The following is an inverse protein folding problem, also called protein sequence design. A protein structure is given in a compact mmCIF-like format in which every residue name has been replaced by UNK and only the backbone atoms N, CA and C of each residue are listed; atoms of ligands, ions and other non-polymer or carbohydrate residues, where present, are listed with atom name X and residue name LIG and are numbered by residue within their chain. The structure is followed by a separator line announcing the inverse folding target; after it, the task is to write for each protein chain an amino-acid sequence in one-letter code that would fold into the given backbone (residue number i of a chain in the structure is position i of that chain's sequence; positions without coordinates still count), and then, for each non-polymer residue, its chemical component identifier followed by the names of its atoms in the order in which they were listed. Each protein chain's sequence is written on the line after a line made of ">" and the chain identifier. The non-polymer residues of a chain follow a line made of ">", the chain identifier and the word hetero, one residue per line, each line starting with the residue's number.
data_IF_796307971280
#
_entry.id   IF_796307971280
#
_cell.length_a   1.000
_cell.length_b   1.000
_cell.length_c   1.000
_cell.angle_alpha   90.00
_cell.angle_beta   90.00
_cell.angle_gamma   90.00
#
_symmetry.space_group_name_H-M   'P 1'
#
loop_
_entity.id
_entity.type
_entity.pdbx_description
1 polymer ?
#
# COMPACT_ATOMS: atom_id res chain seq x y z
N UNK A 1 -17.24 69.54 50.88
CA UNK A 1 -18.01 68.35 50.66
C UNK A 1 -18.25 68.13 49.63
N UNK A 2 -18.91 69.09 48.50
CA UNK A 2 -19.22 68.69 46.65
C UNK A 2 -17.96 68.44 46.25
N UNK A 3 -17.02 68.59 46.19
CA UNK A 3 -15.38 68.12 44.97
C UNK A 3 -14.75 67.17 46.04
N UNK A 4 -15.08 65.98 46.98
CA UNK A 4 -15.01 64.77 47.11
C UNK A 4 -16.14 64.04 46.40
N UNK A 5 -17.67 63.92 46.49
CA UNK A 5 -18.43 63.31 45.88
C UNK A 5 -18.26 62.76 44.51
N UNK A 6 -18.21 64.40 43.99
CA UNK A 6 -17.75 64.26 42.49
C UNK A 6 -16.67 63.51 41.82
N UNK A 7 -15.19 63.15 42.71
CA UNK A 7 -14.04 62.78 42.24
C UNK A 7 -14.40 60.88 42.53
N UNK A 8 -15.40 60.58 43.65
CA UNK A 8 -16.17 59.28 44.22
C UNK A 8 -16.70 58.62 43.26
N UNK A 9 -17.60 59.77 41.90
CA UNK A 9 -18.39 58.94 41.32
C UNK A 9 -17.63 58.94 39.73
N UNK A 10 -16.88 59.92 40.01
CA UNK A 10 -15.63 59.76 38.71
C UNK A 10 -15.23 58.63 38.83
N UNK A 11 -14.53 58.34 40.36
CA UNK A 11 -13.77 57.07 40.01
C UNK A 11 -14.53 55.79 39.60
N UNK A 12 -16.00 55.86 40.48
CA UNK A 12 -16.57 54.67 40.05
C UNK A 12 -16.85 54.24 39.14
N UNK A 13 -17.39 55.62 37.94
CA UNK A 13 -17.46 55.28 36.58
C UNK A 13 -16.32 54.86 35.59
N UNK A 14 -14.97 55.56 35.81
CA UNK A 14 -14.01 54.95 35.61
C UNK A 14 -14.19 53.29 35.38
N UNK A 15 -14.07 52.90 36.77
CA UNK A 15 -14.08 51.39 37.11
C UNK A 15 -15.21 50.82 36.30
N UNK A 16 -16.22 50.99 36.54
CA UNK A 16 -17.54 50.63 35.90
C UNK A 16 -17.53 50.58 33.95
N UNK A 17 -16.18 51.46 33.48
CA UNK A 17 -16.16 51.77 32.21
C UNK A 17 -14.92 50.38 31.76
N UNK A 18 -14.08 50.57 32.76
CA UNK A 18 -13.13 49.30 33.12
C UNK A 18 -13.60 47.70 33.07
N UNK A 19 -14.74 47.38 33.92
CA UNK A 19 -14.98 46.07 34.04
C UNK A 19 -15.91 46.00 32.66
N UNK A 20 -16.34 46.58 32.15
CA UNK A 20 -17.67 46.65 30.76
C UNK A 20 -16.44 46.24 29.98
N UNK A 21 -15.64 47.03 29.75
CA UNK A 21 -14.04 46.66 28.17
C UNK A 21 -13.71 45.06 28.64
N UNK A 22 -13.65 44.71 30.15
CA UNK A 22 -12.60 43.78 30.16
C UNK A 22 -14.02 42.46 29.98
N UNK A 23 -15.13 42.89 30.23
CA UNK A 23 -16.40 41.42 29.99
C UNK A 23 -16.21 41.81 28.46
N UNK A 24 -16.25 43.11 27.57
CA UNK A 24 -16.74 42.77 25.94
C UNK A 24 -15.19 42.35 25.52
N UNK A 25 -13.86 42.13 25.82
CA UNK A 25 -13.26 41.61 25.79
C UNK A 25 -12.89 40.26 25.73
N UNK A 26 -13.84 39.82 26.91
CA UNK A 26 -13.71 38.27 27.41
C UNK A 26 -14.68 37.49 26.50
N UNK A 27 -15.68 37.95 25.70
CA UNK A 27 -16.41 36.73 24.50
C UNK A 27 -14.80 36.53 23.82
N UNK A 28 -14.74 35.46 23.68
CA UNK A 28 -14.24 34.59 22.99
C UNK A 28 -14.79 34.82 21.23
N UNK A 29 -14.24 35.75 20.57
CA UNK A 29 -14.70 35.68 19.25
C UNK A 29 -14.61 33.82 18.70
N UNK A 30 -15.36 33.19 18.79
CA UNK A 30 -15.37 32.05 18.38
C UNK A 30 -14.36 32.88 17.00
N UNK A 31 -13.43 32.04 16.53
CA UNK A 31 -13.09 32.04 14.77
C UNK A 31 -13.83 31.19 14.11
N UNK A 32 -15.17 31.59 13.65
CA UNK A 32 -15.60 31.12 12.89
C UNK A 32 -14.69 31.02 11.50
N UNK A 33 -13.56 30.43 11.60
CA UNK A 33 -12.40 30.03 10.45
C UNK A 33 -12.71 28.79 10.11
N UNK A 34 -14.35 27.99 10.33
CA UNK A 34 -14.15 26.84 9.69
C UNK A 34 -14.94 26.69 8.55
N UNK A 35 -13.67 27.17 7.16
CA UNK A 35 -13.82 27.39 5.93
C UNK A 35 -14.55 25.67 5.68
N UNK A 36 -14.77 24.94 6.47
CA UNK A 36 -14.95 23.28 6.21
C UNK A 36 -16.12 23.07 7.55
N UNK A 37 -16.94 23.43 7.93
CA UNK A 37 -18.19 23.06 8.65
C UNK A 37 -19.41 23.19 8.52
N UNK A 38 -20.20 23.04 9.44
CA UNK A 38 -21.77 23.47 9.39
C UNK A 38 -22.47 24.26 8.36
N UNK A 39 -21.69 25.07 7.85
CA UNK A 39 -22.24 26.50 6.66
C UNK A 39 -21.02 26.02 5.50
N UNK A 40 -20.57 25.07 5.71
CA UNK A 40 -20.13 24.35 4.19
C UNK A 40 -21.11 23.33 3.26
N UNK A 41 -20.68 22.45 4.05
CA UNK A 41 -21.39 21.43 3.77
C UNK A 41 -22.84 20.80 3.89
N UNK A 42 -23.89 20.70 2.34
CA UNK A 42 -24.58 20.77 2.35
C UNK A 42 -25.56 19.24 3.81
N UNK A 43 -26.23 19.67 4.49
CA UNK A 43 -26.80 19.11 5.44
C UNK A 43 -28.04 18.19 4.53
N UNK A 44 -28.34 17.67 3.82
CA UNK A 44 -29.23 16.46 2.69
C UNK A 44 -29.61 15.21 3.26
N UNK A 45 -30.42 14.77 3.29
CA UNK A 45 -30.59 13.16 3.88
C UNK A 45 -30.62 11.98 2.35
N UNK A 46 -29.29 11.41 2.91
CA UNK A 46 -29.58 10.22 2.08
C UNK A 46 -29.38 9.05 2.46
N UNK A 47 -29.62 7.61 2.28
CA UNK A 47 -29.93 6.36 2.31
C UNK A 47 -28.82 5.61 2.84
N UNK A 48 -28.54 4.66 3.71
CA UNK A 48 -27.52 3.58 3.65
C UNK A 48 -27.56 2.52 2.48
N UNK A 49 -26.85 1.71 2.19
CA UNK A 49 -26.83 0.58 2.03
C UNK A 49 -27.80 -0.54 2.63
N UNK A 50 -28.21 0.08 4.10
CA UNK A 50 -28.89 -0.92 5.16
C UNK A 50 -29.96 -0.02 4.94
N UNK A 51 -30.86 1.09 3.89
CA UNK A 51 -32.03 1.81 4.21
C UNK A 51 -31.85 2.61 5.46
N UNK A 52 -31.27 3.15 6.10
CA UNK A 52 -31.09 4.10 6.99
C UNK A 52 -30.87 5.74 6.68
N UNK A 53 -32.03 6.04 7.01
CA UNK A 53 -31.76 7.61 6.53
C UNK A 53 -30.81 8.39 7.65
N UNK A 54 -29.99 9.28 6.74
CA UNK A 54 -28.52 10.27 7.21
C UNK A 54 -28.43 11.48 6.43
N UNK A 55 -28.48 12.49 7.78
CA UNK A 55 -28.27 13.19 7.13
C UNK A 55 -26.46 13.73 7.21
N UNK A 56 -26.02 14.28 5.89
CA UNK A 56 -24.44 14.36 5.53
C UNK A 56 -23.93 14.79 6.18
N UNK A 57 -23.50 16.24 6.98
CA UNK A 57 -23.26 16.42 7.64
C UNK A 57 -23.26 16.10 8.89
N UNK A 58 -24.53 16.20 9.24
CA UNK A 58 -24.45 15.83 11.15
C UNK A 58 -24.34 14.35 11.55
N UNK A 59 -24.79 13.54 10.41
CA UNK A 59 -24.26 12.24 11.03
C UNK A 59 -23.15 11.41 10.28
N UNK A 60 -22.51 11.95 9.72
CA UNK A 60 -21.85 11.56 8.46
C UNK A 60 -20.28 12.23 9.06
N UNK A 61 -20.34 13.26 8.79
CA UNK A 61 -18.85 14.62 8.77
C UNK A 61 -18.77 14.88 9.88
N UNK A 62 -19.48 15.34 10.90
CA UNK A 62 -19.92 16.49 12.06
C UNK A 62 -18.47 15.46 13.18
N UNK A 63 -17.36 15.95 13.12
CA UNK A 63 -16.67 15.31 14.47
C UNK A 63 -16.11 14.20 14.38
N UNK A 64 -15.48 13.63 12.70
CA UNK A 64 -14.95 12.94 12.00
C UNK A 64 -13.74 12.65 10.79
N UNK A 65 -13.13 11.96 11.46
CA UNK A 65 -12.07 11.25 9.84
C UNK A 65 -12.53 10.51 8.71
N UNK A 66 -12.65 11.50 7.66
CA UNK A 66 -14.05 10.86 6.91
C UNK A 66 -13.01 10.51 5.53
N UNK A 67 -12.93 9.55 4.52
CA UNK A 67 -12.89 9.60 3.36
C UNK A 67 -14.33 9.40 2.26
N UNK A 68 -13.96 10.11 1.41
CA UNK A 68 -15.10 10.71 0.57
C UNK A 68 -14.86 9.92 -1.05
N UNK A 69 -15.57 9.00 -1.63
CA UNK A 69 -15.92 9.08 -2.77
C UNK A 69 -16.94 9.02 -3.36
N UNK A 70 -17.20 9.44 -4.79
CA UNK A 70 -18.14 8.65 -5.94
C UNK A 70 -17.85 7.65 -6.47
N UNK A 71 -19.08 6.91 -6.59
CA UNK A 71 -19.29 5.76 -7.15
C UNK A 71 -20.31 5.68 -8.26
N UNK A 72 -20.44 4.45 -8.88
CA UNK A 72 -21.93 4.16 -9.39
C UNK A 72 -21.42 2.12 -9.69
N UNK A 73 -22.58 1.31 -9.18
CA UNK A 73 -22.22 0.20 -9.21
C UNK A 73 -21.91 -0.61 -10.50
N UNK A 74 -22.44 -0.38 -11.66
CA UNK A 74 -22.51 -0.09 -13.17
C UNK A 74 -21.16 0.32 -13.85
N UNK A 75 -20.30 0.89 -13.46
CA UNK A 75 -19.12 1.10 -13.26
C UNK A 75 -18.14 0.21 -14.49
N UNK A 76 -17.73 0.10 -15.39
CA UNK A 76 -16.87 -0.90 -16.02
C UNK A 76 -15.44 -0.64 -15.97
N UNK A 77 -15.39 0.82 -15.59
CA UNK A 77 -13.22 1.17 -15.76
C UNK A 77 -12.99 1.52 -14.21
N UNK A 78 -12.78 2.63 -13.78
CA UNK A 78 -12.23 2.74 -12.25
C UNK A 78 -12.77 2.49 -11.14
N UNK A 79 -14.41 2.55 -10.61
CA UNK A 79 -15.01 2.32 -10.12
C UNK A 79 -14.77 0.66 -8.94
N UNK A 80 -14.67 0.09 -9.72
CA UNK A 80 -14.05 -1.44 -9.31
C UNK A 80 -12.77 -1.47 -8.83
N UNK A 81 -11.52 -0.58 -9.19
CA UNK A 81 -10.15 -0.86 -9.01
C UNK A 81 -10.25 0.41 -7.77
N UNK A 82 -10.81 1.29 -7.34
CA UNK A 82 -11.04 2.31 -6.56
C UNK A 82 -11.16 2.07 -5.13
N UNK A 83 -12.58 0.85 -5.73
CA UNK A 83 -13.24 0.28 -4.19
C UNK A 83 -12.38 -0.27 -4.04
N UNK A 84 -11.65 -1.85 -4.59
CA UNK A 84 -10.61 -2.89 -4.01
C UNK A 84 -9.20 -2.04 -3.78
N UNK A 85 -8.97 -0.78 -4.03
CA UNK A 85 -8.06 -0.04 -3.30
C UNK A 85 -8.36 0.26 -1.60
N UNK A 86 -9.78 0.73 -1.80
CA UNK A 86 -10.04 1.25 -0.72
C UNK A 86 -10.56 0.36 0.66
N UNK A 87 -10.81 -0.76 -0.07
CA UNK A 87 -10.56 -1.78 0.47
C UNK A 87 -9.55 -2.39 1.28
N UNK A 88 -8.34 -1.89 0.42
CA UNK A 88 -6.88 -2.53 0.82
C UNK A 88 -6.71 -1.68 2.26
N UNK A 89 -6.65 -0.01 1.96
CA UNK A 89 -6.82 0.83 2.90
C UNK A 89 -7.48 0.88 4.30
N UNK A 90 -8.62 -0.07 3.98
CA UNK A 90 -9.26 -0.19 5.00
C UNK A 90 -8.95 -1.32 6.05
N UNK A 91 -7.97 -2.19 5.35
CA UNK A 91 -7.40 -3.47 5.78
C UNK A 91 -6.53 -2.53 6.45
N UNK A 92 -5.61 -1.34 5.76
CA UNK A 92 -4.14 -1.33 6.92
C UNK A 92 -5.24 -0.64 8.09
N UNK A 93 -6.18 0.06 8.07
CA UNK A 93 -6.18 1.17 9.13
C UNK A 93 -6.64 0.06 10.47
N UNK A 94 -7.40 -1.10 10.07
CA UNK A 94 -7.53 -1.79 10.83
C UNK A 94 -8.99 -1.49 11.75
N UNK A 95 -8.37 -1.24 13.20
CA UNK A 95 -9.44 -1.33 14.07
C UNK A 95 -10.04 0.06 14.37
N UNK A 96 -9.80 1.28 13.56
CA UNK A 96 -9.46 2.40 13.96
C UNK A 96 -11.00 2.18 12.55
N UNK A 97 -11.27 1.63 11.72
CA UNK A 97 -12.54 1.51 10.44
C UNK A 97 -13.87 1.86 11.67
N UNK A 98 -14.33 2.40 11.63
CA UNK A 98 -16.23 2.30 11.99
C UNK A 98 -15.30 3.24 14.02
N UNK A 99 -14.24 3.33 14.20
CA UNK A 99 -14.20 3.89 15.17
C UNK A 99 -13.77 5.70 15.57
N UNK A 100 -12.99 5.99 14.29
CA UNK A 100 -12.05 7.28 14.62
C UNK A 100 -11.99 7.77 12.98
N UNK A 101 -12.20 6.76 12.21
CA UNK A 101 -12.08 6.55 10.41
C UNK A 101 -13.47 6.07 9.67
N UNK A 102 -13.72 7.33 9.11
CA UNK A 102 -15.02 6.25 8.39
C UNK A 102 -14.81 6.72 6.49
N UNK A 103 -15.15 5.36 5.92
CA UNK A 103 -15.33 5.39 4.53
C UNK A 103 -16.70 5.95 4.04
N UNK A 104 -17.23 6.93 3.18
CA UNK A 104 -18.25 7.52 2.30
C UNK A 104 -18.31 6.97 0.94
N UNK A 105 -19.20 6.07 0.49
CA UNK A 105 -18.96 5.85 -1.10
C UNK A 105 -20.14 6.40 -1.49
N UNK A 106 -20.58 7.32 -2.14
CA UNK A 106 -21.94 8.42 -2.64
C UNK A 106 -22.06 7.79 -4.36
N UNK A 107 -23.30 7.13 -4.45
CA UNK A 107 -23.22 6.65 -5.75
C UNK A 107 -23.74 8.21 -6.43
N UNK A 108 -23.55 8.40 -8.08
CA UNK A 108 -24.09 9.17 -8.90
C UNK A 108 -24.79 8.84 -9.39
N UNK A 109 -25.08 7.47 -9.41
CA UNK A 109 -26.59 7.01 -10.19
C UNK A 109 -27.72 6.13 -9.39
N UNK A 110 -28.20 7.52 -8.35
CA UNK A 110 -29.30 6.74 -7.40
C UNK A 110 -30.52 5.91 -7.97
N UNK A 111 -30.99 6.52 -9.37
CA UNK A 111 -31.79 5.52 -10.22
C UNK A 111 -31.73 3.91 -10.40
N UNK A 112 -30.32 3.28 -10.31
CA UNK A 112 -30.09 2.50 -10.23
C UNK A 112 -29.46 1.93 -9.39
N UNK A 113 -28.76 2.51 -8.50
CA UNK A 113 -28.21 1.95 -7.20
C UNK A 113 -29.37 2.35 -6.08
N UNK A 114 -30.10 1.09 -5.99
CA UNK A 114 -30.77 0.99 -5.02
C UNK A 114 -30.07 0.67 -3.82
N UNK A 115 -30.17 0.88 -2.18
CA UNK A 115 -29.70 0.30 -1.20
C UNK A 115 -29.21 -1.03 -1.51
N UNK A 116 -30.15 -2.06 -1.85
CA UNK A 116 -29.96 -3.42 -1.73
C UNK A 116 -28.83 -3.42 -3.18
N UNK A 117 -28.63 -2.85 -4.18
CA UNK A 117 -27.75 -2.88 -5.00
C UNK A 117 -26.37 -2.24 -4.45
N UNK A 118 -26.12 -1.48 -3.83
CA UNK A 118 -25.38 -0.72 -2.49
C UNK A 118 -24.86 -2.26 -1.70
N UNK A 119 -25.77 -2.32 -1.22
CA UNK A 119 -25.57 -3.59 -0.25
C UNK A 119 -24.73 -5.05 -0.69
N UNK A 120 -25.15 -5.21 -1.59
CA UNK A 120 -24.47 -6.37 -2.63
C UNK A 120 -23.11 -5.79 -3.37
N UNK A 121 -22.89 -4.58 -4.26
CA UNK A 121 -21.78 -4.14 -3.86
C UNK A 121 -20.71 -3.96 -2.83
N UNK A 122 -21.22 -3.92 -1.95
CA UNK A 122 -20.28 -3.64 -0.93
C UNK A 122 -19.51 -4.64 0.03
N UNK A 123 -20.69 -5.81 -0.43
CA UNK A 123 -20.69 -7.34 0.31
C UNK A 123 -19.13 -8.09 -0.73
N UNK A 124 -19.80 -7.50 -2.16
CA UNK A 124 -18.27 -7.98 -3.20
C UNK A 124 -17.10 -7.69 -3.02
N UNK A 125 -16.45 -6.63 -2.26
CA UNK A 125 -15.44 -5.63 -2.06
C UNK A 125 -14.95 -5.87 -0.95
N UNK A 126 -15.95 -6.86 0.28
CA UNK A 126 -15.80 -6.98 1.61
C UNK A 126 -15.24 -5.83 2.21
N UNK A 127 -16.50 -4.66 2.05
CA UNK A 127 -16.14 -4.00 2.79
C UNK A 127 -16.68 -3.84 4.64
N UNK A 128 -16.01 -3.48 5.19
CA UNK A 128 -16.09 -4.06 6.50
C UNK A 128 -16.79 -2.44 7.14
N UNK A 129 -16.72 -2.80 8.94
CA UNK A 129 -17.48 -1.77 9.80
C UNK A 129 -16.35 -0.45 9.34
N UNK A 130 -17.33 0.52 9.59
CA UNK A 130 -17.08 2.01 9.30
C UNK A 130 -16.81 2.61 7.58
N UNK A 131 -17.18 1.82 6.53
CA UNK A 131 -17.45 2.36 5.23
C UNK A 131 -19.09 2.20 4.66
N UNK A 132 -19.24 3.21 4.78
CA UNK A 132 -20.69 3.23 4.57
C UNK A 132 -21.13 3.49 3.17
N UNK A 133 -22.15 2.98 1.90
CA UNK A 133 -22.36 3.08 0.82
C UNK A 133 -23.61 3.86 0.86
N UNK A 134 -24.11 5.05 0.01
CA UNK A 134 -24.46 5.90 0.24
C UNK A 134 -25.83 6.33 -1.23
N UNK A 135 -26.87 6.12 -1.07
CA UNK A 135 -27.75 6.68 -2.17
C UNK A 135 -28.76 8.07 -1.60
N UNK A 136 -29.56 8.68 -2.15
CA UNK A 136 -29.99 9.55 -1.87
C UNK A 136 -30.90 10.45 -3.46
N UNK A 137 -31.44 11.60 -3.34
CA UNK A 137 -31.74 12.33 -4.49
C UNK A 137 -30.70 13.29 -5.31
N UNK A 138 -30.73 12.46 -6.59
CA UNK A 138 -30.11 13.09 -7.51
C UNK A 138 -29.47 14.93 -7.66
N UNK A 139 -30.41 15.49 -7.24
CA UNK A 139 -29.98 16.89 -6.96
C UNK A 139 -29.39 17.26 -5.29
N UNK A 140 -29.46 16.36 -4.40
CA UNK A 140 -28.90 16.68 -3.21
C UNK A 140 -27.74 15.83 -3.17
N UNK A 141 -27.44 14.89 -4.18
CA UNK A 141 -25.82 13.86 -4.35
C UNK A 141 -25.52 14.82 -5.45
N UNK A 142 -25.88 15.82 -6.32
CA UNK A 142 -25.05 16.72 -6.87
C UNK A 142 -24.19 17.80 -6.27
N UNK A 143 -25.46 18.28 -5.20
CA UNK A 143 -25.03 18.98 -4.41
C UNK A 143 -24.03 18.93 -3.05
N UNK A 144 -23.29 17.93 -3.15
CA UNK A 144 -22.60 17.54 -2.21
C UNK A 144 -21.48 17.16 -3.31
N UNK A 145 -21.33 16.44 -4.41
CA UNK A 145 -20.50 16.40 -5.39
C UNK A 145 -20.04 17.82 -5.58
N UNK A 146 -20.55 19.17 -6.11
CA UNK A 146 -20.27 20.05 -6.45
C UNK A 146 -19.36 20.54 -5.12
N UNK A 147 -19.72 20.48 -3.90
CA UNK A 147 -19.39 20.82 -2.26
C UNK A 147 -17.72 20.46 -2.58
N UNK A 148 -18.00 19.09 -2.53
CA UNK A 148 -16.63 18.13 -2.47
C UNK A 148 -15.39 18.77 -3.37
N UNK A 149 -16.27 19.15 -4.65
CA UNK A 149 -15.54 19.62 -5.97
C UNK A 149 -14.87 18.24 -6.77
N UNK A 150 -15.97 17.30 -6.80
CA UNK A 150 -15.75 15.93 -7.19
C UNK A 150 -16.78 16.09 -8.43
N UNK A 151 -17.58 16.73 -8.54
CA UNK A 151 -18.37 17.01 -9.73
C UNK A 151 -17.49 17.34 -10.68
N UNK A 152 -17.71 16.53 -12.09
CA UNK A 152 -17.00 16.86 -13.39
C UNK A 152 -18.48 17.31 -14.15
N UNK A 153 -18.35 17.75 -15.56
CA UNK A 153 -19.43 17.84 -16.59
C UNK A 153 -18.80 16.37 -17.37
N UNK A 154 -20.17 16.09 -17.50
CA UNK A 154 -20.01 14.75 -18.49
C UNK A 154 -19.38 15.43 -19.76
N UNK A 155 -18.52 14.73 -20.69
CA UNK A 155 -17.90 14.90 -22.16
C UNK A 155 -17.25 13.92 -22.86
N UNK A 156 -17.27 14.22 -24.10
CA UNK A 156 -16.47 12.69 -25.01
C UNK A 156 -15.84 11.62 -24.06
N UNK A 157 -14.69 12.42 -23.50
CA UNK A 157 -13.58 11.66 -22.90
C UNK A 157 -14.30 10.74 -21.58
N UNK A 158 -15.31 11.52 -20.79
CA UNK A 158 -16.00 11.33 -19.62
C UNK A 158 -16.99 11.32 -19.63
N UNK A 159 -17.66 10.56 -20.21
CA UNK A 159 -19.09 10.30 -20.48
C UNK A 159 -20.16 10.85 -18.89
N UNK A 160 -19.64 9.91 -18.19
CA UNK A 160 -20.12 9.80 -16.72
C UNK A 160 -19.70 11.17 -15.53
N UNK A 161 -18.71 11.88 -16.03
CA UNK A 161 -18.59 12.84 -15.05
C UNK A 161 -17.45 12.50 -14.04
N UNK A 162 -17.36 11.41 -13.75
CA UNK A 162 -16.57 10.50 -12.66
C UNK A 162 -15.39 10.49 -13.13
N UNK A 163 -14.18 11.49 -11.82
CA UNK A 163 -13.33 10.84 -11.87
C UNK A 163 -12.47 10.63 -10.76
N UNK A 164 -11.61 9.42 -10.58
CA UNK A 164 -10.66 8.26 -9.36
C UNK A 164 -10.45 9.44 -8.38
N UNK A 165 -11.40 10.39 -7.86
CA UNK A 165 -10.88 11.11 -6.46
C UNK A 165 -11.41 11.13 -5.44
N UNK A 166 -10.54 10.69 -4.28
CA UNK A 166 -11.26 11.00 -2.96
C UNK A 166 -10.73 12.21 -2.54
N UNK A 167 -11.76 12.56 -1.22
CA UNK A 167 -12.10 13.55 -0.49
C UNK A 167 -11.82 12.98 1.07
N UNK A 168 -10.27 13.42 1.40
CA UNK A 168 -10.22 13.23 2.82
C UNK A 168 -10.01 14.53 3.69
N UNK A 169 -10.71 14.10 4.89
CA UNK A 169 -10.65 15.53 6.03
C UNK A 169 -10.99 14.85 7.04
N UNK A 170 -10.17 15.65 8.37
CA UNK A 170 -10.75 15.54 9.82
C UNK A 170 -11.35 16.66 9.86
N UNK A 171 -12.86 17.16 10.24
CA UNK A 171 -13.42 18.00 10.54
C UNK A 171 -13.32 18.86 11.54
N UNK A 172 -13.33 17.99 13.00
CA UNK A 172 -12.32 18.19 14.17
C UNK A 172 -11.24 19.41 13.81
N UNK A 173 -10.71 19.17 13.08
CA UNK A 173 -9.17 19.88 13.18
C UNK A 173 -9.47 21.24 11.74
N UNK A 174 -10.39 20.92 11.01
CA UNK A 174 -10.87 21.64 9.56
C UNK A 174 -9.83 20.93 8.41
N UNK A 175 -9.46 20.20 8.79
CA UNK A 175 -8.46 19.89 7.51
C UNK A 175 -8.78 18.90 6.35
N UNK A 176 -8.76 19.40 5.11
CA UNK A 176 -8.95 18.88 4.21
C UNK A 176 -8.30 18.62 2.93
N UNK A 177 -8.33 17.40 2.08
CA UNK A 177 -7.30 17.15 0.75
C UNK A 177 -7.81 16.74 -0.42
N UNK A 178 -7.83 16.52 -1.09
CA UNK A 178 -7.53 15.61 -2.07
C UNK A 178 -6.27 14.70 -2.69
N UNK A 179 -7.07 13.15 -2.73
CA UNK A 179 -6.23 12.36 -3.33
C UNK A 179 -7.05 11.91 -4.21
N UNK A 180 -6.09 10.91 -5.06
CA UNK A 180 -6.24 9.84 -5.82
C UNK A 180 -7.00 8.80 -4.92
N UNK A 181 -8.29 7.90 -5.59
CA UNK A 181 -8.54 6.64 -4.63
C UNK A 181 -7.35 5.77 -5.34
N UNK A 182 -6.80 5.62 -6.44
CA UNK A 182 -5.79 4.99 -7.13
C UNK A 182 -4.46 4.87 -6.10
N UNK A 183 -4.10 5.85 -5.49
CA UNK A 183 -2.88 6.15 -4.94
C UNK A 183 -2.50 4.71 -3.90
N UNK A 184 -1.24 4.41 -3.67
CA UNK A 184 -0.61 3.55 -2.69
C UNK A 184 -1.77 3.49 -1.57
N UNK A 185 -2.02 2.36 -1.48
CA UNK A 185 -2.53 2.13 0.00
C UNK A 185 -1.95 2.12 1.67
N UNK A 186 -0.91 2.26 1.46
CA UNK A 186 -0.05 2.33 2.91
C UNK A 186 0.29 4.49 2.62
N UNK A 187 0.36 4.58 1.90
CA UNK A 187 0.65 6.03 1.89
C UNK A 187 -1.10 6.32 2.01
N UNK A 188 -2.29 6.15 1.41
CA UNK A 188 -3.49 6.49 1.74
C UNK A 188 -3.84 6.53 3.61
N UNK A 189 -3.62 5.25 3.61
CA UNK A 189 -3.97 4.68 5.33
C UNK A 189 -3.01 5.54 6.43
N UNK A 190 -1.97 5.90 5.84
CA UNK A 190 -0.67 6.95 6.52
C UNK A 190 -1.58 8.26 6.65
N UNK A 191 -1.86 8.70 5.62
CA UNK A 191 -2.28 10.23 5.26
C UNK A 191 -3.83 10.42 6.17
N UNK A 192 -4.48 9.50 5.99
CA UNK A 192 -6.42 9.27 6.64
C UNK A 192 -5.70 9.08 8.37
N UNK A 193 -4.91 8.07 8.58
CA UNK A 193 -4.60 7.84 9.93
C UNK A 193 -3.73 8.90 10.72
N UNK A 194 -2.48 8.80 10.28
CA UNK A 194 -1.98 9.62 11.12
C UNK A 194 -1.77 10.76 10.79
N UNK A 195 -1.79 11.53 9.15
CA UNK A 195 -1.53 13.30 9.21
C UNK A 195 -2.37 13.73 9.38
N UNK A 196 -3.96 13.59 8.91
CA UNK A 196 -4.60 14.15 9.79
C UNK A 196 -4.65 14.52 11.35
N UNK A 197 -4.16 13.76 11.67
CA UNK A 197 -3.98 13.42 13.42
C UNK A 197 -2.80 15.00 13.93
N UNK A 198 -2.06 14.50 13.21
CA UNK A 198 -0.38 14.63 13.88
C UNK A 198 0.30 16.20 13.29
N UNK A 199 -0.64 17.14 13.26
CA UNK A 199 -0.18 18.34 12.68
C UNK A 199 0.67 19.38 14.55
N UNK A 200 0.19 18.52 15.49
CA UNK A 200 0.56 18.57 16.27
C UNK A 200 1.94 18.12 17.15
N UNK A 201 2.02 17.14 16.51
CA UNK A 201 3.02 16.00 16.87
C UNK A 201 4.21 16.19 16.03
N UNK A 202 5.58 17.06 16.86
CA UNK A 202 6.86 17.15 16.52
C UNK A 202 7.18 16.52 15.05
N UNK A 203 7.62 17.35 14.54
CA UNK A 203 8.73 17.42 13.02
C UNK A 203 9.74 17.11 13.34
N UNK A 204 9.46 15.27 12.98
CA UNK A 204 10.77 14.88 12.45
C UNK A 204 10.97 15.24 10.85
N UNK A 205 12.52 15.65 11.28
CA UNK A 205 12.59 15.86 9.95
C UNK A 205 12.85 15.38 8.43
N UNK A 206 12.12 15.87 7.54
CA UNK A 206 12.23 14.71 6.47
C UNK A 206 13.37 14.45 5.65
N UNK A 207 13.83 13.32 5.17
CA UNK A 207 15.44 13.66 4.34
C UNK A 207 14.95 14.26 3.25
N UNK A 208 16.19 15.02 2.93
CA UNK A 208 16.13 15.57 1.40
C UNK A 208 16.35 15.50 0.61
N UNK A 209 14.65 15.98 -0.39
CA UNK A 209 14.76 15.48 -1.87
C UNK A 209 15.93 15.18 -2.47
N UNK A 210 17.12 15.88 -2.39
CA UNK A 210 18.59 15.98 -2.50
C UNK A 210 19.03 14.77 -2.69
N UNK A 211 18.64 13.56 -1.81
CA UNK A 211 19.44 12.00 -1.13
C UNK A 211 18.28 11.17 -1.61
N UNK A 212 17.52 11.14 -2.69
CA UNK A 212 16.65 10.06 -3.22
C UNK A 212 17.09 9.99 -4.36
N UNK A 213 17.69 8.24 -4.91
CA UNK A 213 18.01 8.30 -6.04
C UNK A 213 17.09 7.82 -6.90
N UNK A 214 17.30 8.02 -8.02
CA UNK A 214 16.58 7.93 -9.04
C UNK A 214 16.37 6.53 -9.26
N UNK A 215 14.84 6.45 -9.58
CA UNK A 215 14.18 4.26 -9.92
C UNK A 215 14.13 4.63 -11.04
N UNK A 216 14.80 3.55 -11.18
CA UNK A 216 14.22 2.34 -12.33
C UNK A 216 13.24 1.47 -11.76
N UNK A 217 12.18 1.78 -12.56
CA UNK A 217 11.13 0.87 -12.53
C UNK A 217 11.20 -0.18 -13.40
N UNK A 218 10.84 -1.61 -12.97
CA UNK A 218 10.29 -2.65 -13.72
C UNK A 218 8.99 -2.03 -13.86
N UNK A 219 8.40 -2.24 -15.25
CA UNK A 219 7.69 -1.21 -15.54
C UNK A 219 6.23 -2.55 -15.28
N UNK A 220 6.86 -4.06 -15.32
CA UNK A 220 5.55 -4.83 -15.22
C UNK A 220 5.01 -4.69 -13.80
N UNK A 221 6.06 -4.68 -12.60
CA UNK A 221 5.71 -4.87 -11.43
C UNK A 221 5.50 -3.42 -11.31
N UNK A 222 5.46 -2.04 -11.39
CA UNK A 222 4.95 -0.87 -11.16
C UNK A 222 3.48 -0.81 -11.84
N UNK A 223 3.29 -1.23 -12.84
CA UNK A 223 2.06 -1.64 -13.46
C UNK A 223 0.78 -2.39 -13.07
N UNK A 224 1.48 -3.87 -12.33
CA UNK A 224 0.72 -4.92 -11.42
C UNK A 224 0.60 -4.36 -10.43
N UNK A 225 1.41 -3.67 -9.00
CA UNK A 225 0.68 -3.00 -8.38
C UNK A 225 -0.14 -1.99 -8.50
N UNK A 226 0.43 -1.30 -9.77
CA UNK A 226 -0.91 0.16 -9.62
C UNK A 226 -2.40 -0.65 -10.03
N UNK A 227 -2.21 -1.94 -10.68
CA UNK A 227 -3.38 -2.13 -11.86
C UNK A 227 -4.07 -3.32 -11.44
N UNK A 228 -3.13 -4.35 -11.07
CA UNK A 228 -3.89 -5.37 -10.32
C UNK A 228 -4.11 -5.95 -9.36
N UNK A 229 -2.80 -5.27 -8.71
CA UNK A 229 -2.56 -6.05 -7.27
C UNK A 229 -3.84 -5.66 -6.10
N UNK A 230 -4.50 -5.11 -6.71
CA UNK A 230 -6.25 -4.87 -5.68
C UNK A 230 -6.80 -5.43 -5.69
N UNK A 231 -6.52 -6.46 -6.86
CA UNK A 231 -7.54 -7.54 -6.80
C UNK A 231 -7.21 -9.07 -6.92
N UNK A 232 -5.91 -9.00 -7.54
CA UNK A 232 -5.04 -10.42 -8.06
C UNK A 232 -4.14 -10.41 -6.85
N UNK A 233 -3.56 -11.51 -6.77
CA UNK A 233 -2.55 -11.86 -6.07
C UNK A 233 -1.23 -12.83 -7.46
N UNK A 234 -0.02 -13.24 -6.67
CA UNK A 234 0.50 -13.94 -7.51
C UNK A 234 1.57 -15.20 -6.66
N UNK A 235 0.69 -16.39 -6.45
CA UNK A 235 1.12 -17.23 -5.09
C UNK A 235 0.53 -17.24 -3.73
N UNK A 236 -0.30 -16.35 -3.86
CA UNK A 236 -0.54 -16.11 -2.23
C UNK A 236 -2.83 -16.01 -2.05
N UNK A 237 -2.75 -16.85 -3.35
CA UNK A 237 -3.99 -17.63 -3.06
C UNK A 237 -4.95 -16.50 -3.44
N UNK A 238 -6.56 -16.88 -4.17
CA UNK A 238 -7.84 -16.18 -4.79
C UNK A 238 -7.76 -14.74 -3.30
N UNK A 239 -8.15 -13.74 -4.41
CA UNK A 239 -8.83 -12.48 -3.47
C UNK A 239 -10.01 -12.03 -4.05
N UNK A 240 -9.71 -11.05 -4.87
CA UNK A 240 -11.28 -10.28 -5.35
C UNK A 240 -11.54 -11.01 -6.72
N UNK A 241 -10.56 -11.44 -7.16
CA UNK A 241 -9.82 -11.94 -8.88
C UNK A 241 -8.95 -13.25 -8.15
N UNK A 242 -8.84 -14.02 -9.35
CA UNK A 242 -7.66 -15.17 -9.06
C UNK A 242 -6.23 -15.11 -8.89
N UNK A 243 -6.03 -15.91 -8.24
CA UNK A 243 -4.44 -15.96 -8.12
C UNK A 243 -3.63 -16.00 -9.42
N UNK A 244 -2.97 -14.92 -10.00
CA UNK A 244 -2.11 -15.28 -11.26
C UNK A 244 -0.76 -16.21 -11.27
N UNK A 245 -0.62 -17.37 -10.37
CA UNK A 245 0.75 -17.93 -10.24
C UNK A 245 0.37 -18.72 -11.31
N UNK A 246 1.39 -18.89 -12.03
CA UNK A 246 1.31 -20.12 -13.83
C UNK A 246 0.20 -19.57 -14.37
N UNK A 247 -0.82 -18.88 -14.23
CA UNK A 247 -1.76 -18.40 -15.33
C UNK A 247 -0.97 -18.36 -16.81
N UNK A 248 0.72 -18.17 -16.74
CA UNK A 248 0.79 -17.58 -18.22
C UNK A 248 0.98 -19.14 -18.76
N UNK A 249 1.11 -20.18 -18.27
CA UNK A 249 1.04 -21.67 -18.54
C UNK A 249 0.17 -22.58 -19.18
N UNK A 250 -1.41 -21.98 -18.48
CA UNK A 250 -2.19 -22.25 -18.10
C UNK A 250 -3.42 -21.58 -19.60
N UNK A 251 -2.92 -20.72 -19.82
CA UNK A 251 -3.50 -19.50 -20.82
C UNK A 251 -2.96 -18.86 -22.10
N UNK A 252 -3.49 -19.59 -22.85
CA UNK A 252 -3.24 -18.66 -24.58
C UNK A 252 -2.46 -17.17 -24.29
N UNK A 253 -1.49 -16.71 -24.61
CA UNK A 253 -0.60 -15.14 -24.66
C UNK A 253 -1.64 -14.36 -24.95
N UNK A 254 -2.26 -15.03 -26.04
CA UNK A 254 -3.07 -13.98 -26.91
C UNK A 254 -4.32 -13.81 -26.41
N UNK A 255 -4.98 -15.02 -25.60
CA UNK A 255 -6.14 -14.31 -24.99
C UNK A 255 -6.03 -13.59 -23.68
N UNK A 256 -5.06 -14.11 -22.93
CA UNK A 256 -4.26 -12.76 -21.61
C UNK A 256 -4.27 -11.34 -22.60
N UNK A 257 -3.45 -11.27 -23.27
CA UNK A 257 -3.52 -10.00 -24.00
C UNK A 257 -5.02 -9.51 -24.14
N UNK A 258 -6.32 -10.09 -25.27
CA UNK A 258 -7.16 -9.53 -24.84
C UNK A 258 -7.84 -8.96 -23.81
N UNK A 259 -7.55 -10.21 -23.16
CA UNK A 259 -8.56 -9.96 -22.05
C UNK A 259 -8.12 -9.10 -20.72
N UNK A 260 -6.07 -8.86 -20.66
CA UNK A 260 -6.07 -7.46 -20.06
C UNK A 260 -6.35 -6.00 -20.33
N UNK A 261 -6.47 -6.32 -21.96
CA UNK A 261 -7.06 -4.74 -22.69
C UNK A 261 -8.06 -4.57 -22.64
N UNK A 262 -8.89 -5.58 -22.85
CA UNK A 262 -10.29 -5.02 -22.96
C UNK A 262 -11.42 -6.39 -22.54
N UNK A 263 -10.99 -6.68 -21.51
CA UNK A 263 -11.69 -7.42 -20.85
C UNK A 263 -13.21 -7.51 -20.86
N UNK A 264 -14.04 -6.29 -20.67
CA UNK A 264 -15.02 -5.93 -21.09
C UNK A 264 -16.13 -6.60 -22.26
N UNK A 265 -15.12 -6.55 -23.44
CA UNK A 265 -15.57 -6.57 -24.59
C UNK A 265 -15.39 -8.35 -24.75
N UNK A 266 -14.23 -9.14 -24.28
CA UNK A 266 -14.22 -10.27 -24.23
C UNK A 266 -15.35 -10.85 -23.14
N UNK A 267 -15.91 -10.37 -22.28
CA UNK A 267 -16.98 -10.70 -21.39
C UNK A 267 -18.21 -10.54 -22.34
N UNK A 268 -18.56 -9.52 -23.04
CA UNK A 268 -19.38 -9.03 -23.66
C UNK A 268 -19.74 -10.23 -25.24
N UNK A 269 -18.51 -10.47 -25.64
CA UNK A 269 -18.52 -11.29 -26.67
C UNK A 269 -18.82 -13.04 -26.33
N UNK A 270 -18.96 -13.30 -24.69
CA UNK A 270 -19.30 -14.64 -24.83
C UNK A 270 -18.06 -15.21 -24.42
N UNK A 271 -17.05 -15.29 -24.28
CA UNK A 271 -16.28 -16.35 -23.98
C UNK A 271 -15.94 -16.66 -22.99
N UNK A 272 -16.31 -18.12 -23.39
CA UNK A 272 -16.45 -19.10 -21.88
C UNK A 272 -15.24 -19.39 -20.71
N UNK A 273 -14.44 -18.96 -20.74
CA UNK A 273 -13.58 -18.60 -19.98
C UNK A 273 -13.79 -17.44 -19.17
N UNK A 274 -13.53 -16.35 -19.48
CA UNK A 274 -14.50 -15.00 -18.90
C UNK A 274 -15.64 -15.23 -18.19
N UNK A 275 -16.65 -15.93 -18.65
CA UNK A 275 -17.91 -16.25 -17.91
C UNK A 275 -17.62 -17.21 -16.59
N UNK A 276 -16.72 -18.18 -17.07
CA UNK A 276 -16.59 -18.74 -15.97
C UNK A 276 -15.78 -18.24 -14.69
N UNK A 277 -15.04 -17.37 -15.39
CA UNK A 277 -14.32 -16.87 -13.96
C UNK A 277 -15.32 -15.79 -12.93
N UNK A 278 -15.79 -14.90 -14.22
CA UNK A 278 -17.02 -13.97 -13.33
C UNK A 278 -17.90 -14.86 -12.75
N UNK A 279 -18.19 -16.31 -12.60
CA UNK A 279 -19.10 -16.60 -12.18
C UNK A 279 -18.15 -17.16 -10.54
N UNK A 280 -17.64 -17.41 -10.81
CA UNK A 280 -16.41 -18.24 -9.76
C UNK A 280 -16.26 -16.26 -8.29
N UNK A 281 -16.25 -15.33 -9.08
CA UNK A 281 -15.56 -14.71 -8.36
C UNK A 281 -16.73 -13.28 -8.02
N UNK A 282 -17.93 -13.83 -8.22
CA UNK A 282 -19.57 -13.41 -7.41
C UNK A 282 -19.79 -11.92 -8.35
N UNK A 283 -19.61 -12.21 -9.74
CA UNK A 283 -19.66 -10.98 -10.57
C UNK A 283 -18.87 -10.15 -10.23
N UNK A 284 -17.88 -9.63 -9.74
CA UNK A 284 -17.07 -9.45 -9.90
C UNK A 284 -15.78 -8.65 -11.20
N UNK A 285 -16.22 -7.91 -11.84
CA UNK A 285 -15.53 -7.42 -13.30
C UNK A 285 -14.49 -7.05 -12.93
N UNK A 286 -13.91 -7.70 -13.86
CA UNK A 286 -12.00 -6.95 -14.46
C UNK A 286 -12.40 -5.79 -14.93
N UNK A 287 -11.41 -4.61 -15.04
CA UNK A 287 -12.29 -3.27 -15.42
C UNK A 287 -11.05 -2.95 -16.77
N UNK A 288 -11.76 -2.53 -17.47
CA UNK A 288 -10.77 -2.17 -18.59
C UNK A 288 -10.09 -0.62 -17.94
N UNK A 289 -9.09 -0.68 -18.14
CA UNK A 289 -7.91 0.13 -17.30
C UNK A 289 -7.46 1.06 -18.21
N UNK A 290 -7.28 0.67 -19.62
CA UNK A 290 -6.89 1.52 -21.09
C UNK A 290 -5.68 1.04 -21.35
N UNK A 291 -5.70 -0.09 -20.67
CA UNK A 291 -4.17 -0.53 -20.93
C UNK A 291 -3.94 -0.86 -22.57
N UNK A 292 -2.28 -0.82 -23.02
CA UNK A 292 -2.39 -1.11 -24.53
C UNK A 292 -1.89 -2.54 -24.53
N UNK A 293 -1.83 -3.34 -25.38
CA UNK A 293 -0.71 -4.32 -25.65
C UNK A 293 0.59 -4.76 -25.16
N UNK A 294 1.27 -3.56 -25.95
CA UNK A 294 2.62 -3.24 -24.49
C UNK A 294 2.68 -3.41 -23.01
N UNK A 295 1.53 -2.59 -23.09
CA UNK A 295 1.31 -2.84 -21.19
C UNK A 295 1.11 -4.63 -20.97
N UNK A 296 -0.34 -4.68 -21.88
CA UNK A 296 -0.32 -6.52 -21.57
C UNK A 296 0.98 -7.26 -21.24
N UNK A 297 1.79 -7.32 -22.67
CA UNK A 297 3.22 -8.08 -22.34
C UNK A 297 3.98 -8.13 -21.40
N UNK A 298 4.27 -6.44 -20.89
CA UNK A 298 5.14 -6.73 -19.85
C UNK A 298 4.72 -6.94 -18.84
N UNK A 299 3.28 -6.97 -18.45
CA UNK A 299 2.29 -7.70 -17.70
C UNK A 299 2.42 -9.03 -17.36
N UNK A 300 2.69 -9.50 -18.54
CA UNK A 300 2.79 -11.02 -18.95
C UNK A 300 3.76 -11.61 -18.09
N UNK A 301 4.90 -10.79 -19.42
CA UNK A 301 6.53 -11.48 -18.59
C UNK A 301 6.31 -11.12 -17.46
N UNK A 302 6.28 -9.89 -16.62
CA UNK A 302 6.44 -10.07 -14.85
C UNK A 302 5.82 -10.80 -14.37
N UNK A 303 4.41 -11.28 -14.74
CA UNK A 303 3.21 -12.40 -14.32
C UNK A 303 4.04 -13.98 -14.15
N UNK A 304 4.59 -14.21 -15.46
CA UNK A 304 5.62 -15.35 -15.53
C UNK A 304 6.60 -15.16 -15.20
N UNK A 305 7.42 -14.50 -14.64
CA UNK A 305 8.59 -14.43 -13.76
C UNK A 305 8.32 -14.55 -12.44
N UNK A 306 7.33 -13.64 -11.92
CA UNK A 306 6.94 -14.15 -10.31
C UNK A 306 6.67 -15.31 -10.62
N UNK A 307 5.94 -15.69 -10.91
CA UNK A 307 5.21 -17.16 -10.74
C UNK A 307 6.37 -18.12 -11.10
N UNK A 308 7.10 -18.14 -11.50
CA UNK A 308 8.54 -19.05 -11.74
C UNK A 308 9.46 -19.30 -10.47
N UNK A 309 8.93 -17.78 -9.87
CA UNK A 309 9.68 -17.98 -8.62
C UNK A 309 9.08 -18.42 -7.00
N UNK A 310 7.47 -18.38 -7.34
CA UNK A 310 6.57 -18.86 -6.48
C UNK A 310 6.80 -20.36 -6.80
N UNK A 311 7.22 -20.90 -7.42
CA UNK A 311 6.85 -22.50 -7.82
C UNK A 311 7.99 -23.28 -7.19
N UNK A 312 8.09 -23.80 -6.06
CA UNK A 312 8.67 -24.72 -5.20
C UNK A 312 9.10 -26.25 -6.36
N UNK A 313 9.93 -25.88 -6.64
CA UNK A 313 10.59 -27.20 -7.17
C UNK A 313 9.71 -27.90 -8.93
N UNK A 314 9.61 -27.38 -9.78
CA UNK A 314 9.01 -28.08 -11.37
C UNK A 314 10.43 -28.69 -11.58
N UNK A 315 10.67 -29.96 -11.20
CA UNK A 315 11.13 -31.29 -11.22
C UNK A 315 11.29 -31.30 -13.32
N UNK A 316 11.85 -30.75 -14.11
CA UNK A 316 12.01 -31.19 -15.25
C UNK A 316 12.16 -32.30 -16.04
N UNK A 317 11.18 -32.90 -16.71
CA UNK A 317 10.76 -34.19 -17.22
C UNK A 317 12.08 -34.67 -17.75
N UNK A 318 12.08 -36.00 -17.40
CA UNK A 318 12.79 -37.38 -17.78
C UNK A 318 13.33 -37.28 -19.06
N UNK A 319 14.61 -37.13 -19.39
CA UNK A 319 15.63 -37.67 -20.33
C UNK A 319 16.40 -38.82 -20.45
N UNK A 320 16.27 -40.34 -20.73
CA UNK A 320 16.99 -40.95 -20.09
C UNK A 320 18.34 -41.22 -20.77
N UNK A 321 18.86 -41.12 -20.33
CA UNK A 321 20.29 -42.65 -20.38
C UNK A 321 21.53 -42.42 -20.43
N UNK A 322 22.78 -42.86 -19.96
CA UNK A 322 24.22 -43.33 -20.00
C UNK A 322 25.31 -43.20 -19.41
N UNK A 323 25.55 -44.10 -18.28
CA UNK A 323 26.48 -44.53 -18.02
C UNK A 323 27.90 -43.43 -18.15
N UNK A 324 28.59 -43.74 -16.84
CA UNK A 324 30.43 -44.70 -16.66
C UNK A 324 31.35 -43.49 -15.95
N UNK A 325 31.28 -43.83 -15.29
CA UNK A 325 32.76 -44.12 -14.37
C UNK A 325 33.81 -43.15 -14.61
N UNK A 326 34.64 -42.74 -13.71
CA UNK A 326 35.65 -42.26 -13.71
C UNK A 326 36.03 -41.07 -12.18
N UNK A 327 36.92 -41.53 -11.60
CA UNK A 327 37.33 -40.50 -10.59
C UNK A 327 37.86 -39.41 -10.29
N UNK A 328 37.79 -38.77 -9.23
CA UNK A 328 39.20 -37.91 -8.76
C UNK A 328 39.33 -36.56 -9.22
N UNK A 329 38.82 -35.89 -7.17
CA UNK A 329 39.27 -34.53 -7.71
C UNK A 329 38.67 -33.95 -6.56
N UNK A 330 39.15 -33.73 -5.08
CA UNK A 330 39.02 -33.11 -4.30
C UNK A 330 38.93 -31.22 -4.43
N UNK A 331 37.79 -31.01 -4.34
CA UNK A 331 37.25 -29.16 -3.50
C UNK A 331 35.95 -29.29 -3.16
N UNK A 332 35.99 -30.11 -1.64
CA UNK A 332 34.91 -29.71 -0.64
C UNK A 332 34.70 -28.82 0.47
N UNK A 333 35.71 -28.22 0.57
CA UNK A 333 35.92 -27.14 1.64
C UNK A 333 35.26 -26.24 1.36
N UNK A 334 35.15 -25.25 0.55
CA UNK A 334 34.37 -23.97 0.06
C UNK A 334 32.84 -23.90 0.03
N UNK A 335 31.98 -25.22 -0.66
CA UNK A 335 30.61 -25.07 -0.30
C UNK A 335 30.03 -25.32 0.80
N UNK A 336 30.79 -26.19 1.65
CA UNK A 336 30.47 -26.11 2.98
C UNK A 336 30.69 -24.80 4.50
N UNK A 337 31.41 -23.83 4.17
CA UNK A 337 31.54 -22.88 4.66
C UNK A 337 30.92 -21.99 4.06
N UNK A 338 30.39 -21.38 2.88
CA UNK A 338 29.15 -20.40 2.66
C UNK A 338 28.18 -20.97 3.05
N UNK A 339 27.70 -22.25 3.29
CA UNK A 339 25.98 -22.77 4.27
C UNK A 339 26.27 -22.26 5.39
N UNK A 340 27.56 -22.35 6.18
CA UNK A 340 27.97 -22.03 7.25
C UNK A 340 26.93 -20.31 7.45
N UNK A 341 27.70 -19.92 6.18
CA UNK A 341 27.80 -18.20 6.36
C UNK A 341 26.62 -17.93 6.31
N UNK A 342 25.69 -18.47 5.21
CA UNK A 342 24.06 -18.40 4.63
C UNK A 342 23.30 -18.97 6.09
N UNK A 343 23.55 -20.09 6.47
CA UNK A 343 22.81 -20.58 7.50
C UNK A 343 22.74 -19.13 8.74
N UNK A 344 23.75 -18.71 9.09
CA UNK A 344 23.70 -17.47 10.02
C UNK A 344 22.99 -15.77 9.83
N UNK A 345 23.47 -16.06 8.63
CA UNK A 345 22.91 -14.48 7.98
C UNK A 345 21.70 -14.39 7.90
N UNK A 346 20.77 -15.66 7.66
CA UNK A 346 19.34 -15.73 7.50
C UNK A 346 18.52 -15.35 8.86
N UNK A 347 18.95 -15.61 9.80
CA UNK A 347 18.66 -14.93 11.04
C UNK A 347 18.71 -13.77 11.12
N UNK A 348 20.13 -13.42 10.97
CA UNK A 348 20.03 -11.44 10.78
C UNK A 348 18.92 -10.89 9.78
N UNK A 349 18.94 -11.54 8.93
CA UNK A 349 18.08 -11.02 7.86
C UNK A 349 16.37 -10.47 8.75
N UNK A 350 15.82 -11.61 9.27
CA UNK A 350 14.95 -12.08 9.86
C UNK A 350 14.23 -11.07 10.83
N UNK A 351 15.65 -11.02 11.34
CA UNK A 351 15.86 -10.12 12.96
C UNK A 351 15.63 -8.43 12.18
N UNK A 352 15.95 -8.13 11.76
CA UNK A 352 15.85 -6.65 10.81
C UNK A 352 14.71 -6.50 10.20
N UNK A 353 14.46 -7.39 9.56
CA UNK A 353 12.94 -7.41 8.78
C UNK A 353 11.74 -7.18 10.07
N UNK A 354 12.14 -7.87 11.29
CA UNK A 354 10.93 -7.44 11.93
C UNK A 354 11.65 -6.74 13.16
N UNK A 355 12.34 -5.18 12.35
CA UNK A 355 12.88 -4.30 13.53
C UNK A 355 13.17 -4.60 14.58
N UNK A 356 14.00 -5.90 15.05
CA UNK A 356 14.88 -6.15 16.02
C UNK A 356 16.11 -6.57 15.91
N UNK A 357 17.17 -6.25 17.17
CA UNK A 357 18.58 -6.43 17.17
C UNK A 357 18.43 -7.75 17.94
N UNK A 358 17.52 -8.80 18.05
CA UNK A 358 17.90 -9.66 19.02
C UNK A 358 18.35 -11.28 17.88
N UNK A 359 19.75 -11.16 18.48
CA UNK A 359 20.60 -12.42 18.09
C UNK A 359 21.53 -11.61 16.41
N UNK A 360 21.32 -10.56 16.30
CA UNK A 360 22.38 -10.07 15.17
C UNK A 360 23.35 -9.86 15.67
N UNK A 361 23.97 -9.59 16.84
CA UNK A 361 25.62 -9.51 16.96
C UNK A 361 25.97 -11.14 17.70
N UNK A 362 25.26 -11.75 17.75
CA UNK A 362 25.91 -13.45 17.97
C UNK A 362 25.98 -13.82 16.68
N UNK A 363 24.98 -13.79 15.66
CA UNK A 363 24.94 -14.30 14.02
C UNK A 363 26.21 -13.57 13.32
N UNK A 364 26.08 -12.44 13.33
CA UNK A 364 27.16 -11.73 12.71
C UNK A 364 28.67 -12.11 13.44
N UNK A 365 29.00 -12.44 14.77
CA UNK A 365 29.64 -12.74 15.31
C UNK A 365 30.28 -13.92 14.89
N UNK A 366 29.26 -15.04 14.17
CA UNK A 366 29.93 -16.53 13.73
C UNK A 366 30.10 -16.46 12.28
N UNK A 367 29.48 -15.51 11.87
CA UNK A 367 29.39 -15.33 10.04
C UNK A 367 31.46 -15.05 9.96
N UNK A 368 31.40 -14.04 10.74
CA UNK A 368 33.03 -13.44 11.11
C UNK A 368 34.09 -14.61 11.09
N UNK A 369 33.89 -15.27 12.08
CA UNK A 369 34.45 -16.88 12.24
C UNK A 369 34.84 -17.81 11.20
N UNK A 370 32.67 -17.96 10.50
CA UNK A 370 33.16 -18.70 9.21
C UNK A 370 33.79 -18.14 8.13
N UNK A 371 33.98 -16.51 8.19
CA UNK A 371 34.27 -16.08 6.77
C UNK A 371 36.08 -16.17 7.44
N UNK A 372 36.86 -16.13 8.09
CA UNK A 372 38.00 -16.41 8.50
C UNK A 372 38.74 -17.79 8.14
N UNK A 373 37.90 -18.46 7.98
CA UNK A 373 38.35 -19.80 7.80
C UNK A 373 38.41 -20.15 5.81
N UNK A 374 37.20 -19.43 5.23
CA UNK A 374 37.79 -19.11 3.70
C UNK A 374 39.57 -18.60 3.54
N UNK A 375 40.33 -17.56 4.67
CA UNK A 375 41.33 -17.33 4.27
C UNK A 375 41.46 -15.73 3.05
N UNK A 376 42.09 -15.57 2.32
CA UNK A 376 42.19 -14.66 1.78
C UNK A 376 40.98 -13.84 1.23
N UNK A 377 39.99 -14.72 0.83
CA UNK A 377 39.01 -14.63 -0.01
C UNK A 377 37.56 -14.56 1.43
N UNK A 378 37.79 -14.53 2.56
CA UNK A 378 36.92 -13.94 3.59
C UNK A 378 37.23 -13.02 4.13
N UNK A 379 38.05 -12.36 4.25
CA UNK A 379 38.70 -11.23 4.37
C UNK A 379 37.66 -9.79 5.06
N UNK A 380 37.09 -9.89 3.57
CA UNK A 380 36.40 -8.72 3.38
C UNK A 380 34.40 -8.58 3.80
N UNK A 381 34.37 -10.03 3.79
CA UNK A 381 32.77 -10.64 4.84
C UNK A 381 33.49 -10.88 6.30
N UNK A 382 34.21 -10.97 6.89
CA UNK A 382 35.09 -11.28 8.19
C UNK A 382 34.52 -9.37 8.85
N UNK A 383 35.47 -8.77 7.34
CA UNK A 383 35.51 -6.98 7.99
C UNK A 383 33.97 -6.73 8.22
N UNK A 384 33.31 -7.11 7.32
CA UNK A 384 31.52 -6.04 7.12
C UNK A 384 30.66 -6.97 8.34
N UNK A 385 30.97 -7.88 8.59
CA UNK A 385 30.37 -8.48 9.67
C UNK A 385 30.75 -8.53 10.91
N UNK A 386 31.75 -8.09 11.27
CA UNK A 386 32.65 -7.63 12.48
C UNK A 386 31.99 -5.59 12.44
N UNK A 387 31.81 -5.13 11.39
CA UNK A 387 31.39 -3.83 11.35
C UNK A 387 29.72 -4.10 12.03
N UNK A 388 29.17 -5.04 11.69
CA UNK A 388 27.45 -5.28 11.79
C UNK A 388 27.63 -5.46 13.20
N UNK A 389 28.58 -6.39 13.69
CA UNK A 389 28.41 -6.64 15.45
C UNK A 389 28.70 -5.76 16.21
N UNK A 390 29.29 -4.33 15.71
CA UNK A 390 29.04 -3.58 16.84
C UNK A 390 28.34 -2.84 16.83
N UNK A 391 27.63 -2.88 16.40
CA UNK A 391 26.17 -1.58 15.98
C UNK A 391 24.78 -1.69 16.83
N UNK A 392 24.74 -0.58 17.93
CA UNK A 392 23.73 -0.11 18.73
C UNK A 392 22.20 -0.24 18.37
N UNK A 393 22.12 0.46 17.40
CA UNK A 393 20.87 0.49 17.03
C UNK A 393 20.16 0.30 15.50
N UNK A 394 19.10 -0.25 15.07
CA UNK A 394 18.69 -0.42 14.14
C UNK A 394 18.89 0.28 12.73
N UNK A 395 19.17 1.46 12.47
CA UNK A 395 19.75 2.28 11.61
C UNK A 395 21.17 1.27 11.14
N UNK A 396 21.59 1.73 12.27
CA UNK A 396 23.42 1.06 12.05
C UNK A 396 23.74 -0.01 11.53
N UNK A 397 23.00 -0.84 12.04
CA UNK A 397 22.55 -2.56 11.82
C UNK A 397 22.19 -2.42 10.43
N UNK A 398 21.26 -1.95 9.78
CA UNK A 398 21.21 -1.98 8.43
C UNK A 398 21.31 -1.64 7.07
N UNK A 399 22.11 -0.78 8.03
CA UNK A 399 23.40 0.06 7.08
C UNK A 399 24.68 -1.19 6.97
N UNK A 400 25.33 -1.81 8.05
CA UNK A 400 26.33 -2.35 7.98
C UNK A 400 25.81 -3.77 7.48
N UNK A 401 24.66 -4.01 7.90
CA UNK A 401 24.17 -5.17 7.25
C UNK A 401 24.16 -5.06 5.09
N UNK A 402 23.90 -4.01 5.01
CA UNK A 402 23.49 -3.98 4.07
C UNK A 402 24.92 -4.02 2.84
N UNK A 403 25.97 -3.41 3.50
CA UNK A 403 27.63 -4.15 3.11
C UNK A 403 27.96 -5.89 3.22
N UNK A 404 27.36 -6.53 4.08
CA UNK A 404 27.29 -8.11 4.64
C UNK A 404 26.72 -8.56 3.16
N UNK A 405 25.82 -8.00 3.28
CA UNK A 405 24.21 -8.61 2.02
C UNK A 405 25.01 -8.83 0.82
N UNK A 406 25.76 -7.86 0.19
CA UNK A 406 26.11 -7.56 -0.97
C UNK A 406 27.20 -8.18 -1.40
N UNK A 407 28.37 -8.91 -0.32
CA UNK A 407 29.10 -10.00 0.03
C UNK A 407 28.78 -11.34 0.04
N UNK A 408 27.74 -11.04 0.68
CA UNK A 408 27.17 -12.38 0.84
C UNK A 408 26.88 -13.36 -0.22
N UNK A 409 25.37 -12.14 -1.07
CA UNK A 409 24.59 -12.57 -2.41
C UNK A 409 25.76 -12.45 -3.29
N UNK A 410 26.78 -12.12 -3.76
CA UNK A 410 27.93 -11.96 -5.12
C UNK A 410 28.59 -13.76 -4.44
N UNK A 411 28.81 -14.04 -3.36
CA UNK A 411 29.54 -15.33 -3.23
C UNK A 411 28.28 -16.24 -3.69
N UNK A 412 27.05 -16.15 -3.42
CA UNK A 412 25.90 -17.10 -3.03
C UNK A 412 25.90 -18.14 -4.55
N UNK A 413 26.56 -19.50 -4.32
CA UNK A 413 26.38 -20.80 -5.09
C UNK A 413 26.40 -21.39 -4.42
N UNK A 414 24.92 -21.91 -4.12
CA UNK A 414 24.60 -23.16 -3.00
C UNK A 414 23.90 -24.55 -3.67
N UNK A 415 24.56 -25.58 -3.56
CA UNK A 415 23.83 -26.50 -3.96
C UNK A 415 23.70 -27.73 -2.71
N UNK A 416 23.35 -27.17 -1.81
CA UNK A 416 23.53 -27.79 -0.81
C UNK A 416 21.85 -28.22 -0.11
N UNK A 417 21.44 -29.14 0.47
CA UNK A 417 20.20 -29.14 0.99
C UNK A 417 19.82 -28.13 1.96
N UNK A 418 21.10 -27.11 2.57
CA UNK A 418 20.58 -25.91 4.03
C UNK A 418 19.97 -24.78 2.51
N UNK A 419 20.17 -24.78 1.33
CA UNK A 419 19.93 -23.82 0.65
C UNK A 419 18.45 -23.87 0.00
N UNK A 420 18.30 -25.25 -0.21
CA UNK A 420 17.17 -25.47 -0.93
C UNK A 420 16.02 -24.53 -0.74
N UNK A 421 15.56 -23.44 -0.42
CA UNK A 421 14.16 -22.38 0.14
C UNK A 421 14.86 -21.20 0.18
N UNK A 422 16.30 -21.24 -0.48
CA UNK A 422 16.87 -19.68 -0.23
C UNK A 422 16.73 -18.73 -1.21
N UNK A 423 15.90 -17.69 -1.52
CA UNK A 423 15.43 -17.12 -2.51
C UNK A 423 16.72 -15.70 -2.63
N UNK A 424 17.51 -15.58 -3.85
CA UNK A 424 18.22 -13.52 -4.16
C UNK A 424 16.50 -12.96 -3.94
N UNK A 425 17.07 -11.71 -2.92
CA UNK A 425 15.55 -10.87 -2.97
C UNK A 425 16.74 -9.01 -3.38
N UNK A 426 15.75 -8.60 -4.19
CA UNK A 426 16.18 -7.27 -4.38
C UNK A 426 15.42 -6.19 -3.77
N UNK A 427 15.70 -5.23 -3.22
CA UNK A 427 15.17 -4.02 -2.78
C UNK A 427 15.33 -3.06 -4.00
N UNK A 428 13.97 -2.27 -4.27
CA UNK A 428 14.89 -0.91 -5.12
C UNK A 428 14.76 0.38 -4.24
N UNK A 429 14.13 0.09 -3.39
CA UNK A 429 14.29 1.27 -2.46
C UNK A 429 16.29 1.37 -1.91
N UNK A 430 16.38 0.29 -1.39
CA UNK A 430 17.93 0.20 -0.76
C UNK A 430 18.71 0.07 -2.20
N UNK A 431 18.30 -0.30 -3.39
CA UNK A 431 19.21 -0.28 -4.12
C UNK A 431 19.99 -1.91 -3.94
N UNK A 432 19.61 -2.75 -2.98
CA UNK A 432 19.87 -3.74 -2.24
C UNK A 432 20.03 -4.70 -2.65
N UNK A 433 20.73 -5.79 -2.85
CA UNK A 433 19.99 -7.08 -2.91
C UNK A 433 19.94 -8.27 -1.30
N UNK A 434 19.39 -9.31 -0.97
CA UNK A 434 19.71 -10.07 0.10
C UNK A 434 19.14 -11.50 -0.14
N UNK A 435 19.63 -12.66 0.60
CA UNK A 435 19.36 -13.45 0.55
C UNK A 435 17.99 -13.67 1.69
N UNK A 436 16.84 -14.81 1.53
CA UNK A 436 15.58 -14.49 2.37
C UNK A 436 15.04 -16.24 2.08
N UNK A 437 14.53 -16.96 3.21
CA UNK A 437 13.64 -17.92 3.07
C UNK A 437 12.56 -17.76 2.45
N UNK A 438 12.15 -18.79 1.59
CA UNK A 438 10.40 -18.42 0.90
C UNK A 438 10.39 -17.26 -0.05
N UNK A 439 9.03 -17.28 -0.42
CA UNK A 439 8.92 -16.42 -1.71
C UNK A 439 8.38 -15.02 -1.38
N UNK A 440 7.80 -15.18 0.26
CA UNK A 440 6.92 -14.02 1.20
C UNK A 440 8.82 -12.55 1.21
N UNK A 441 8.34 -11.83 0.76
CA UNK A 441 9.29 -11.00 0.96
C UNK A 441 9.13 -10.28 2.54
N UNK A 442 10.36 -9.98 2.90
CA UNK A 442 11.07 -9.87 4.55
C UNK A 442 11.74 -8.83 4.43
N UNK A 443 11.54 -7.61 3.77
CA UNK A 443 12.76 -6.54 3.97
C UNK A 443 13.83 -6.23 4.85
N UNK A 444 14.70 -6.47 5.09
CA UNK A 444 15.76 -6.17 6.42
C UNK A 444 16.16 -5.21 6.34
N UNK A 445 16.10 -3.88 5.15
CA UNK A 445 16.31 -2.75 4.75
C UNK A 445 15.75 -1.30 5.28
N UNK A 446 14.27 -2.03 5.34
CA UNK A 446 12.85 -1.49 6.02
C UNK A 446 12.20 -1.72 7.21
N UNK A 447 12.30 -2.73 7.14
CA UNK A 447 11.71 -3.71 8.57
C UNK A 447 10.16 -3.81 8.50
N UNK A 448 9.56 -3.43 9.26
CA UNK A 448 7.84 -3.33 9.49
C UNK A 448 7.27 -2.07 8.69
N UNK A 449 8.43 -1.06 8.56
CA UNK A 449 8.24 -0.10 7.69
C UNK A 449 7.34 -0.13 6.33
N UNK A 450 8.13 -1.01 5.65
CA UNK A 450 8.00 -1.53 3.84
C UNK A 450 8.92 -2.92 4.06
N UNK A 451 8.18 -4.05 4.77
CA UNK A 451 8.58 -5.07 5.14
C UNK A 451 8.05 -6.10 3.60
N UNK A 452 7.22 -5.67 2.72
CA UNK A 452 7.15 -6.41 2.07
C UNK A 452 7.61 -5.52 0.40
N UNK A 453 8.28 -4.74 0.74
CA UNK A 453 9.34 -3.74 -0.36
C UNK A 453 10.33 -4.72 -0.65
N UNK A 454 10.01 -5.10 -2.19
CA UNK A 454 11.29 -6.39 -2.94
C UNK A 454 10.60 -7.15 -3.59
N UNK A 455 11.58 -7.59 -4.67
CA UNK A 455 11.21 -8.78 -5.40
C UNK A 455 12.18 -9.98 -4.95
N UNK A 456 11.57 -11.51 -5.43
CA UNK A 456 12.28 -12.32 -5.47
C UNK A 456 13.74 -12.29 -6.94
N UNK A 457 14.46 -12.49 -7.50
CA UNK A 457 15.54 -12.58 -8.36
C UNK A 457 16.15 -13.74 -8.95
N UNK A 458 16.21 -13.56 -10.22
CA UNK A 458 17.56 -14.72 -10.21
C UNK A 458 18.41 -13.88 -10.71
N UNK A 459 18.65 -13.16 -10.90
CA UNK A 459 19.64 -12.56 -11.61
C UNK A 459 21.09 -11.46 -10.72
N UNK A 460 22.07 -12.28 -10.29
CA UNK A 460 23.30 -11.74 -9.43
C UNK A 460 24.20 -10.68 -10.14
N UNK A 461 23.95 -10.84 -11.63
CA UNK A 461 25.06 -10.31 -12.43
C UNK A 461 24.75 -9.14 -12.98
N UNK A 462 23.69 -8.04 -12.58
CA UNK A 462 23.90 -6.66 -13.30
C UNK A 462 24.25 -5.67 -11.95
N UNK A 463 25.13 -6.02 -11.06
CA UNK A 463 25.55 -5.14 -10.27
C UNK A 463 26.79 -4.25 -10.67
N UNK A 464 27.32 -4.47 -11.85
CA UNK A 464 28.37 -3.78 -12.57
C UNK A 464 28.70 -3.18 -13.56
N UNK A 465 28.18 -2.34 -13.72
CA UNK A 465 28.11 -1.13 -14.96
C UNK A 465 27.89 0.53 -14.14
#
# INVERSE_FOLDING_TARGET
>A
MRRTVLARLAAAAFWLAALVFVLVAAIPVAADNARWGAGYFPNVVLTTQDGVRVRFYDDLIKGRIVAINLIYTTCKYACPLETARLAQVARVLGDRMGRDVFFYSITIDPDHDTPDVLKEYAAKYQAGPGWTFLTGKADDIEAISRKLGLYSEPNPSNPDGHTPMLIIGNEATGQWMRNSALDNPKFLARTIGDWLNSWQTAKKQAPSYADVPTFTFDRGEYTFRNHCGACHTIGRGDHLGPDLAGVTATRDRDWLTRFIVAPDKVVAGGDPIARTLLDRYKQVLMPNLGLGTADADVLIDYIDAQSRAVRPGGAGGSGKAGGSDGPGGSDGSGTSDMAAIVGSYLPIQRALSADTLAGVSDAAHTIAIEAARLGADGVDLQAAAGALQQTGDLKAARTAFAALSDLVVKRFSCSSAACADVSVAYCPMAHKYWLQKGATIQNPFYGLQMSDCGRITSDVTHSQK
#
